data_IF_093697644317
#
_entry.id   IF_093697644317
#
_cell.length_a   1.000
_cell.length_b   1.000
_cell.length_c   1.000
_cell.angle_alpha   90.00
_cell.angle_beta   90.00
_cell.angle_gamma   90.00
#
_symmetry.space_group_name_H-M   'P 1'
#
loop_
_entity.id
_entity.type
_entity.pdbx_description
1 polymer ?
#
# COMPACT_ATOMS: atom_id res chain seq x y z
N UNK A 1 -7.68 30.32 -16.58
CA UNK A 1 -7.54 29.45 -15.27
C UNK A 1 -6.48 28.78 -15.96
N UNK A 2 -6.18 28.14 -17.31
CA UNK A 2 -4.49 27.53 -17.44
C UNK A 2 -3.48 28.74 -17.73
N UNK A 3 -3.62 29.83 -18.65
CA UNK A 3 -2.82 31.12 -18.29
C UNK A 3 -2.26 31.93 -17.34
N UNK A 4 -3.48 31.87 -16.40
CA UNK A 4 -3.42 32.53 -14.59
C UNK A 4 -1.68 31.34 -14.51
N UNK A 5 -2.41 30.18 -14.36
CA UNK A 5 -1.41 29.10 -14.21
C UNK A 5 0.22 28.78 -14.61
N UNK A 6 0.24 29.04 -16.30
CA UNK A 6 1.59 28.78 -16.35
C UNK A 6 2.15 29.89 -15.89
N UNK A 7 1.28 31.05 -15.87
CA UNK A 7 2.24 32.36 -15.29
C UNK A 7 2.50 32.17 -14.31
N UNK A 8 2.13 31.69 -13.33
CA UNK A 8 2.34 31.44 -11.86
C UNK A 8 3.67 30.16 -11.83
N UNK A 9 3.13 28.68 -12.60
CA UNK A 9 3.76 28.10 -12.94
C UNK A 9 5.73 28.19 -13.06
N UNK A 10 5.66 29.46 -14.19
CA UNK A 10 7.20 29.73 -14.51
C UNK A 10 7.42 30.44 -13.79
N UNK A 11 6.93 31.29 -12.62
CA UNK A 11 7.94 32.17 -12.13
C UNK A 11 7.70 31.95 -10.49
N UNK A 12 6.94 30.61 -9.93
CA UNK A 12 6.95 30.12 -8.18
C UNK A 12 7.39 28.38 -8.94
N UNK A 13 8.54 27.98 -9.72
CA UNK A 13 8.03 26.00 -10.13
C UNK A 13 8.18 25.16 -9.08
N UNK A 14 9.07 25.63 -7.76
CA UNK A 14 9.13 25.05 -6.67
C UNK A 14 7.51 24.62 -6.14
N UNK A 15 7.23 25.72 -6.05
CA UNK A 15 5.75 26.01 -5.41
C UNK A 15 4.73 25.54 -5.78
N UNK A 16 4.67 25.33 -6.96
CA UNK A 16 3.83 24.97 -8.44
C UNK A 16 3.86 23.09 -8.54
N UNK A 17 5.10 22.78 -8.18
CA UNK A 17 5.26 21.50 -8.29
C UNK A 17 4.70 20.92 -6.82
N UNK A 18 4.98 21.91 -5.79
CA UNK A 18 3.99 21.46 -4.38
C UNK A 18 2.72 21.27 -4.41
N UNK A 19 2.01 22.58 -4.75
CA UNK A 19 0.99 22.41 -5.09
C UNK A 19 0.09 21.59 -5.86
N UNK A 20 1.06 20.77 -7.14
CA UNK A 20 0.42 19.65 -7.87
C UNK A 20 0.55 18.25 -6.84
N UNK A 21 1.63 18.31 -6.16
CA UNK A 21 2.10 17.09 -5.50
C UNK A 21 1.53 17.00 -4.46
N UNK A 22 0.64 17.71 -3.52
CA UNK A 22 -0.37 17.91 -2.85
C UNK A 22 -1.67 17.89 -2.62
N UNK A 23 -2.16 18.05 -4.28
CA UNK A 23 -3.63 17.50 -4.97
C UNK A 23 -3.83 16.41 -5.17
N UNK A 24 -2.90 15.84 -5.66
CA UNK A 24 -2.66 14.53 -6.47
C UNK A 24 -2.40 13.48 -5.34
N UNK A 25 -1.44 14.08 -4.21
CA UNK A 25 -1.53 13.21 -3.34
C UNK A 25 -2.56 12.67 -2.12
N UNK A 26 -3.34 13.89 -2.21
CA UNK A 26 -4.43 14.15 -1.25
C UNK A 26 -5.32 13.36 -2.43
N UNK A 27 -5.75 13.35 -3.58
CA UNK A 27 -6.32 13.13 -4.43
C UNK A 27 -6.00 11.01 -4.19
N UNK A 28 -5.33 11.00 -4.23
CA UNK A 28 -5.49 9.27 -4.33
C UNK A 28 -5.27 8.61 -2.75
N UNK A 29 -5.23 9.91 -1.86
CA UNK A 29 -5.91 9.21 -0.26
C UNK A 29 -7.27 9.21 0.00
N UNK A 30 -7.89 10.19 -1.02
CA UNK A 30 -9.73 10.06 -1.03
C UNK A 30 -9.56 9.02 -1.98
N UNK A 31 -9.58 8.70 -3.46
CA UNK A 31 -9.82 7.97 -3.96
C UNK A 31 -9.39 6.56 -3.58
N UNK A 32 -7.97 6.20 -2.39
CA UNK A 32 -8.20 4.60 -1.97
C UNK A 32 -9.62 4.62 -0.63
N UNK A 33 -9.29 5.84 0.21
CA UNK A 33 -10.78 5.52 1.04
C UNK A 33 -12.24 5.45 0.27
N UNK A 34 -12.50 5.84 -0.89
CA UNK A 34 -13.80 5.54 -1.80
C UNK A 34 -13.44 4.09 -2.08
N UNK A 35 -12.97 3.88 -3.49
CA UNK A 35 -12.24 2.58 -3.68
C UNK A 35 -12.56 1.18 -3.06
N UNK A 36 -12.22 1.36 -1.72
CA UNK A 36 -12.35 0.26 -0.78
C UNK A 36 -13.35 -0.26 -0.95
N UNK A 37 -14.27 0.80 0.16
CA UNK A 37 -16.06 0.33 0.14
C UNK A 37 -16.82 0.39 -1.14
N UNK A 38 -16.73 0.77 -2.55
CA UNK A 38 -16.98 0.51 -3.71
C UNK A 38 -16.94 -0.75 -4.26
N UNK A 39 -15.30 -1.09 -4.02
CA UNK A 39 -14.93 -2.23 -4.37
C UNK A 39 -15.33 -3.43 -3.66
N UNK A 40 -15.42 -3.28 -2.08
CA UNK A 40 -16.17 -4.37 -1.10
C UNK A 40 -17.82 -4.70 -1.86
N UNK A 41 -18.63 -3.02 -2.06
CA UNK A 41 -19.62 -3.67 -2.46
C UNK A 41 -20.30 -4.37 -3.93
N UNK A 42 -18.97 -4.11 -4.47
CA UNK A 42 -19.06 -4.73 -5.99
C UNK A 42 -18.85 -6.14 -5.45
N UNK A 43 -17.62 -6.35 -4.97
CA UNK A 43 -17.37 -8.28 -4.76
C UNK A 43 -18.65 -8.93 -3.72
N UNK A 44 -19.11 -8.11 -3.19
CA UNK A 44 -19.97 -8.53 -1.90
C UNK A 44 -20.94 -9.29 -2.63
N UNK A 45 -21.48 -8.91 -3.67
CA UNK A 45 -22.68 -9.13 -4.36
C UNK A 45 -22.38 -10.46 -5.57
N UNK A 46 -21.22 -11.02 -5.08
CA UNK A 46 -20.32 -12.78 -6.27
C UNK A 46 -20.22 -13.40 -5.36
N UNK A 47 -19.98 -14.21 -5.84
CA UNK A 47 -19.63 -15.77 -5.48
C UNK A 47 -18.07 -15.70 -5.03
N UNK A 48 -17.47 -15.09 -5.09
CA UNK A 48 -15.95 -14.70 -4.27
C UNK A 48 -16.31 -14.79 -2.83
N UNK A 49 -17.26 -14.37 -2.55
CA UNK A 49 -17.50 -13.89 -0.83
C UNK A 49 -17.30 -15.35 -0.21
N UNK A 50 -17.64 -15.84 -0.73
CA UNK A 50 -17.82 -17.72 -0.55
C UNK A 50 -16.52 -18.37 -1.01
N UNK A 51 -16.06 -17.70 -1.41
CA UNK A 51 -14.38 -18.28 -2.12
C UNK A 51 -13.35 -18.08 -0.93
N UNK A 52 -12.94 -19.16 -0.10
CA UNK A 52 -11.79 -19.17 0.62
C UNK A 52 -10.46 -18.97 0.13
N UNK A 53 -9.72 -17.80 0.48
CA UNK A 53 -8.42 -16.87 -0.04
C UNK A 53 -7.41 -17.31 0.93
N UNK A 54 -6.95 -18.77 1.34
CA UNK A 54 -6.05 -19.13 2.95
C UNK A 54 -4.95 -19.05 1.37
N UNK A 55 -4.09 -18.76 1.52
CA UNK A 55 -2.29 -19.06 0.89
C UNK A 55 -1.42 -19.18 1.95
N UNK A 56 -0.39 -20.04 1.18
CA UNK A 56 0.65 -19.96 2.10
C UNK A 56 0.98 -19.89 3.93
N UNK A 57 -0.08 -21.15 4.34
CA UNK A 57 0.37 -21.47 5.80
C UNK A 57 1.77 -21.19 6.41
N UNK A 58 1.95 -20.39 7.14
CA UNK A 58 2.83 -19.69 8.10
C UNK A 58 3.36 -20.97 9.01
N UNK A 59 1.75 -21.36 9.64
CA UNK A 59 2.32 -21.88 11.06
C UNK A 59 0.86 -22.44 11.83
N UNK A 60 0.80 -22.35 13.17
CA UNK A 60 -0.51 -22.51 14.28
C UNK A 60 -0.25 -21.78 14.74
N UNK A 61 -1.18 -21.21 14.95
CA UNK A 61 -1.45 -20.10 16.44
C UNK A 61 -2.39 -20.21 17.22
N UNK A 62 -2.46 -20.33 18.88
CA UNK A 62 -3.47 -20.74 19.39
C UNK A 62 -4.12 -21.99 18.65
N UNK A 63 -3.79 -23.04 18.55
CA UNK A 63 -4.68 -24.73 17.53
C UNK A 63 -5.15 -24.20 16.16
N UNK A 64 -4.99 -22.81 15.39
CA UNK A 64 -5.74 -22.56 14.64
C UNK A 64 -4.71 -22.51 13.32
N UNK A 65 -4.58 -22.55 12.10
CA UNK A 65 -3.63 -22.61 11.19
C UNK A 65 -3.71 -21.08 10.72
N UNK A 66 -2.27 -20.53 10.64
CA UNK A 66 -2.06 -19.40 10.35
C UNK A 66 -1.57 -19.06 9.04
N UNK A 67 -2.62 -18.53 8.17
CA UNK A 67 -2.04 -18.02 6.54
C UNK A 67 -1.36 -16.88 6.03
N UNK A 68 -0.50 -16.84 5.48
CA UNK A 68 0.10 -15.48 4.73
C UNK A 68 -1.19 -14.54 4.49
N UNK A 69 -1.94 -14.83 3.68
CA UNK A 69 -3.53 -13.85 3.44
C UNK A 69 -4.31 -14.71 3.88
N UNK A 70 -4.57 -14.62 5.09
CA UNK A 70 -6.07 -15.16 5.29
C UNK A 70 -7.02 -14.38 5.36
N UNK A 71 -7.87 -15.01 4.80
CA UNK A 71 -8.95 -14.01 4.21
C UNK A 71 -10.00 -15.78 3.93
N UNK A 72 -10.53 -16.10 5.39
CA UNK A 72 -11.57 -17.19 5.18
C UNK A 72 -12.95 -16.73 4.46
N UNK A 73 -13.63 -17.71 3.76
CA UNK A 73 -14.96 -17.65 3.50
C UNK A 73 -15.69 -16.48 3.94
N UNK A 74 -16.80 -16.11 3.54
CA UNK A 74 -17.59 -15.59 4.73
C UNK A 74 -17.99 -14.32 4.40
N UNK A 75 -19.31 -13.41 4.31
CA UNK A 75 -19.10 -11.71 4.68
C UNK A 75 -18.50 -11.20 6.19
N UNK A 76 -18.07 -10.48 6.29
CA UNK A 76 -17.01 -9.64 7.08
C UNK A 76 -18.29 -9.57 8.56
N UNK A 77 -19.43 -8.79 7.29
CA UNK A 77 -20.74 -8.63 8.25
C UNK A 77 -21.54 -9.65 9.15
N UNK A 78 -20.76 -10.66 9.07
CA UNK A 78 -21.37 -12.11 9.78
C UNK A 78 -20.56 -12.75 10.23
N UNK A 79 -19.10 -12.11 10.62
CA UNK A 79 -17.72 -13.05 11.20
C UNK A 79 -17.06 -13.58 10.33
N UNK A 80 -17.52 -13.76 8.34
CA UNK A 80 -16.37 -14.23 7.93
C UNK A 80 -15.35 -13.67 7.17
N UNK A 81 -14.18 -14.10 7.04
CA UNK A 81 -12.85 -13.09 6.67
C UNK A 81 -13.12 -12.77 5.52
N UNK A 82 -14.65 -12.52 4.39
CA UNK A 82 -14.55 -11.72 3.25
C UNK A 82 -13.96 -12.46 2.46
N UNK A 83 -13.53 -14.20 2.40
CA UNK A 83 -13.11 -14.25 1.06
C UNK A 83 -12.08 -13.66 0.14
N UNK A 84 -11.84 -14.26 -1.20
CA UNK A 84 -11.47 -14.08 -2.18
C UNK A 84 -12.03 -12.36 -2.56
N UNK A 85 -13.23 -11.92 -2.23
CA UNK A 85 -13.64 -10.84 -2.60
C UNK A 85 -12.84 -9.74 -1.89
N UNK A 86 -13.12 -9.87 -0.64
CA UNK A 86 -12.56 -8.62 0.41
C UNK A 86 -10.52 -8.90 -0.43
N UNK A 87 -9.77 -9.71 -0.63
CA UNK A 87 -8.88 -10.29 -0.83
C UNK A 87 -8.04 -8.99 -2.18
N UNK A 88 -9.46 -9.15 -3.07
CA UNK A 88 -9.40 -8.86 -4.18
C UNK A 88 -9.25 -6.77 -4.20
N UNK A 89 -10.50 -6.66 -3.25
CA UNK A 89 -10.97 -5.43 -3.53
C UNK A 89 -9.76 -4.82 -2.77
N UNK A 90 -8.88 -5.16 -1.65
CA UNK A 90 -7.37 -4.36 -0.71
C UNK A 90 -6.77 -4.40 -2.17
N UNK A 91 -6.51 -5.54 -2.98
CA UNK A 91 -5.19 -5.43 -3.81
C UNK A 91 -5.85 -4.82 -5.22
N UNK A 92 -7.03 -4.40 -5.37
CA UNK A 92 -6.96 -3.45 -6.66
C UNK A 92 -6.80 -2.26 -6.22
N UNK A 93 -7.44 -1.73 -4.84
CA UNK A 93 -7.68 -0.51 -4.78
C UNK A 93 -5.30 0.18 -4.20
N UNK A 94 -4.79 -0.78 -3.65
CA UNK A 94 -4.03 -0.50 -3.78
C UNK A 94 -2.67 -0.84 -5.60
N UNK A 95 -3.48 -1.01 -5.97
CA UNK A 95 -2.69 -1.48 -6.96
C UNK A 95 -3.23 -0.65 -8.30
N UNK A 96 -4.30 0.44 -7.82
CA UNK A 96 -4.62 1.33 -8.74
C UNK A 96 -4.00 2.77 -7.67
N UNK A 97 -3.60 2.81 -6.26
CA UNK A 97 -3.12 3.97 -6.04
C UNK A 97 -1.67 3.89 -5.78
N UNK A 98 -1.24 2.53 -6.57
CA UNK A 98 0.43 2.70 -6.38
C UNK A 98 0.64 3.18 -8.03
N UNK A 99 -0.16 2.92 -9.17
CA UNK A 99 -0.01 3.34 -10.20
C UNK A 99 0.04 4.82 -10.51
N UNK A 100 -0.91 5.82 -10.13
CA UNK A 100 -1.02 6.73 -9.75
C UNK A 100 0.41 7.35 -8.94
N UNK A 101 0.87 6.90 -7.38
CA UNK A 101 1.92 6.96 -7.18
C UNK A 101 3.26 7.45 -7.94
N UNK A 102 2.97 6.07 -8.54
CA UNK A 102 4.55 6.06 -9.73
C UNK A 102 4.29 7.08 -10.97
N UNK A 103 3.09 7.45 -11.32
CA UNK A 103 2.91 8.85 -12.20
C UNK A 103 3.25 9.67 -11.46
N UNK A 104 3.01 10.05 -10.13
CA UNK A 104 3.20 11.04 -9.52
C UNK A 104 4.99 11.52 -9.02
N UNK A 105 5.23 10.57 -8.59
CA UNK A 105 6.56 10.08 -8.71
C UNK A 105 7.39 10.35 -9.99
N UNK A 106 7.22 9.72 -11.28
CA UNK A 106 7.94 9.87 -12.31
C UNK A 106 7.99 11.53 -12.67
N UNK A 107 6.98 11.80 -13.19
CA UNK A 107 6.33 13.47 -13.72
C UNK A 107 7.05 13.95 -12.53
N UNK A 108 6.36 14.79 -11.77
CA UNK A 108 6.45 15.67 -10.56
C UNK A 108 7.77 15.38 -9.91
N UNK A 109 8.40 14.47 -9.13
CA UNK A 109 9.56 14.63 -8.38
C UNK A 109 10.41 13.79 -8.94
N UNK A 110 10.58 13.41 -9.77
CA UNK A 110 12.16 12.98 -10.83
C UNK A 110 11.88 13.55 -12.25
N UNK A 111 10.85 13.91 -12.67
CA UNK A 111 11.21 14.10 -14.27
C UNK A 111 11.86 13.48 -14.97
N UNK A 112 12.05 12.28 -14.80
CA UNK A 112 12.30 11.46 -15.51
C UNK A 112 12.33 11.25 -16.86
N UNK A 113 13.58 11.51 -17.80
CA UNK A 113 13.94 10.89 -19.22
C UNK A 113 14.10 9.59 -19.21
N UNK A 114 14.10 8.41 -18.22
CA UNK A 114 14.39 7.16 -18.43
C UNK A 114 13.04 6.10 -19.22
N UNK A 115 13.20 5.12 -19.54
CA UNK A 115 11.79 4.07 -20.19
C UNK A 115 11.11 4.16 -19.00
N UNK A 116 9.99 4.26 -19.84
CA UNK A 116 8.81 4.11 -18.80
C UNK A 116 8.69 2.57 -18.40
N UNK A 117 8.81 1.60 -19.12
CA UNK A 117 8.37 0.35 -19.25
C UNK A 117 9.02 -0.50 -18.15
N UNK A 118 10.60 -0.02 -18.25
CA UNK A 118 11.53 -0.03 -17.57
C UNK A 118 11.36 -0.10 -15.98
N UNK A 119 10.95 1.33 -15.30
CA UNK A 119 10.57 1.79 -14.19
C UNK A 119 9.50 1.18 -13.88
N UNK A 120 8.49 1.14 -14.62
CA UNK A 120 7.16 0.45 -14.40
C UNK A 120 6.98 -1.37 -13.66
N UNK A 121 7.88 -1.66 -14.53
CA UNK A 121 8.00 -3.20 -14.50
C UNK A 121 8.77 -3.44 -13.39
N UNK A 122 9.88 -2.68 -12.46
CA UNK A 122 11.02 -2.79 -11.27
C UNK A 122 9.44 -2.27 -10.39
N UNK A 123 8.96 -1.11 -10.60
CA UNK A 123 7.94 -0.45 -9.77
C UNK A 123 6.97 -1.71 -9.19
N UNK A 124 6.40 -2.43 -10.20
CA UNK A 124 5.31 -3.20 -9.96
C UNK A 124 6.33 -4.68 -8.70
N UNK A 125 7.27 -4.95 -9.75
CA UNK A 125 7.99 -5.98 -8.82
C UNK A 125 8.12 -5.95 -7.21
N UNK A 126 8.74 -4.54 -7.23
CA UNK A 126 9.02 -3.83 -5.81
C UNK A 126 7.45 -3.85 -4.99
N UNK A 127 6.30 -3.48 -5.30
CA UNK A 127 5.06 -3.68 -5.09
C UNK A 127 4.43 -5.20 -5.10
N UNK A 128 5.14 -5.97 -5.49
CA UNK A 128 4.33 -7.56 -4.91
C UNK A 128 5.21 -7.94 -3.98
N UNK A 129 6.67 -7.88 -3.93
CA UNK A 129 7.38 -8.25 -2.98
C UNK A 129 7.05 -7.69 -1.93
N UNK A 130 6.93 -6.25 -1.76
CA UNK A 130 6.53 -5.79 -0.52
C UNK A 130 5.23 -6.10 0.08
N UNK A 131 4.39 -6.29 -0.65
CA UNK A 131 2.61 -7.22 -0.67
C UNK A 131 2.97 -8.30 0.39
N UNK A 132 3.83 -8.64 -0.31
CA UNK A 132 4.44 -10.30 0.62
C UNK A 132 4.69 -10.43 1.79
N UNK A 133 6.01 -9.25 1.84
CA UNK A 133 6.63 -9.69 3.10
C UNK A 133 5.66 -8.54 4.56
N UNK A 134 4.95 -7.34 3.63
CA UNK A 134 3.97 -6.59 4.69
C UNK A 134 3.24 -8.05 5.57
N UNK A 135 2.39 -8.75 4.24
CA UNK A 135 1.57 -9.60 4.52
C UNK A 135 2.52 -10.74 6.11
N UNK A 136 3.46 -11.13 5.41
CA UNK A 136 4.05 -11.83 6.34
C UNK A 136 4.79 -11.64 7.79
N UNK A 137 5.02 -10.25 7.58
CA UNK A 137 5.29 -9.48 9.15
C UNK A 137 3.97 -9.58 10.05
N UNK A 138 3.19 -8.97 9.15
CA UNK A 138 1.91 -8.31 9.75
C UNK A 138 1.13 -9.47 11.03
N UNK A 139 0.76 -10.86 9.95
CA UNK A 139 0.82 -11.75 10.94
C UNK A 139 1.65 -12.35 12.29
N UNK A 140 2.84 -12.03 11.94
CA UNK A 140 3.80 -12.28 12.74
C UNK A 140 3.52 -11.47 14.29
N UNK A 141 3.22 -10.29 14.16
CA UNK A 141 3.28 -9.13 15.11
C UNK A 141 1.75 -8.75 15.84
N UNK A 142 0.99 -8.96 14.77
CA UNK A 142 -0.17 -8.36 15.13
C UNK A 142 -1.67 -8.97 16.01
N UNK A 143 -1.33 -10.67 15.90
CA UNK A 143 -1.84 -11.39 16.85
C UNK A 143 -1.16 -11.18 18.35
N UNK A 144 -0.05 -10.93 18.88
CA UNK A 144 0.55 -11.30 19.87
C UNK A 144 -0.07 -9.84 20.38
N UNK A 145 0.46 -8.53 19.57
CA UNK A 145 -0.05 -7.15 20.40
C UNK A 145 -1.77 -7.33 20.71
N UNK A 146 -2.75 -7.36 19.51
CA UNK A 146 -3.72 -7.63 19.91
C UNK A 146 -4.39 -8.36 21.20
N UNK A 147 -3.51 -9.31 21.15
CA UNK A 147 -3.85 -10.83 22.61
C UNK A 147 -3.07 -10.13 23.44
N UNK A 148 -1.93 -8.88 23.73
CA UNK A 148 -1.81 -8.63 24.54
C UNK A 148 -2.66 -7.49 25.15
N UNK A 149 -3.24 -6.33 24.56
CA UNK A 149 -4.34 -5.13 24.69
C UNK A 149 -5.32 -5.71 25.10
N UNK A 150 -5.69 -6.48 24.16
CA UNK A 150 -7.07 -6.89 24.27
C UNK A 150 -7.00 -8.73 25.62
N UNK A 151 -5.97 -9.44 25.77
CA UNK A 151 -6.19 -10.27 26.73
C UNK A 151 -5.79 -10.44 27.77
N UNK A 152 -4.25 -9.54 28.11
CA UNK A 152 -3.16 -9.49 29.01
C UNK A 152 -3.77 -8.29 29.95
N UNK A 153 -4.06 -7.02 29.46
CA UNK A 153 -4.65 -5.81 29.90
C UNK A 153 -5.75 -5.88 30.10
N UNK A 154 -6.97 -6.53 29.48
CA UNK A 154 -8.17 -6.32 29.60
C UNK A 154 -8.88 -5.03 29.27
N UNK A 155 -8.43 -4.58 28.14
CA UNK A 155 -8.55 -3.26 27.98
C UNK A 155 -10.04 -3.18 26.44
N UNK A 156 -10.27 -4.64 26.43
CA UNK A 156 -11.23 -4.81 25.68
C UNK A 156 -11.64 -4.04 24.48
N UNK A 157 -12.55 -2.78 24.24
CA UNK A 157 -12.63 -1.92 22.91
C UNK A 157 -11.58 -1.19 22.65
N UNK A 158 -10.77 -0.11 24.09
CA UNK A 158 -9.89 0.05 24.07
C UNK A 158 -8.47 -0.59 23.90
N UNK A 159 -8.52 -1.91 24.28
CA UNK A 159 -7.18 -2.69 23.76
C UNK A 159 -7.36 -2.56 22.12
N UNK A 160 -7.89 -2.75 21.67
CA UNK A 160 -8.45 -3.13 20.07
C UNK A 160 -7.81 -2.02 19.25
N UNK A 161 -8.34 -0.39 19.66
CA UNK A 161 -7.86 0.74 18.89
C UNK A 161 -6.54 1.07 19.74
N UNK A 162 -5.63 1.04 21.09
CA UNK A 162 -4.70 0.48 20.63
C UNK A 162 -3.78 -0.09 20.05
N UNK A 163 -3.98 -1.32 20.11
CA UNK A 163 -3.53 -2.05 19.03
C UNK A 163 -3.33 -2.14 17.64
N UNK A 164 -4.79 -1.13 17.13
CA UNK A 164 -4.43 -0.84 15.77
C UNK A 164 -3.86 0.59 15.48
N UNK A 165 -3.48 1.60 16.05
CA UNK A 165 -2.42 2.73 16.57
C UNK A 165 -0.99 1.31 16.74
N UNK A 166 -1.11 0.90 17.73
CA UNK A 166 0.51 0.12 17.42
C UNK A 166 1.29 -0.55 16.36
N UNK A 167 0.08 -1.06 15.90
CA UNK A 167 0.39 -2.30 14.32
C UNK A 167 0.52 -1.43 13.50
N UNK A 168 -0.71 -0.14 13.28
CA UNK A 168 -0.42 0.83 11.97
C UNK A 168 1.43 1.45 12.71
N UNK A 169 2.03 2.10 13.72
CA UNK A 169 3.39 2.29 13.84
C UNK A 169 4.14 1.05 13.35
N UNK A 170 3.87 0.46 13.78
CA UNK A 170 4.41 -1.01 13.61
C UNK A 170 4.80 -1.33 12.14
N UNK A 171 4.10 -1.02 11.57
CA UNK A 171 3.53 -1.32 10.06
C UNK A 171 4.45 -0.27 9.14
N UNK A 172 4.38 0.78 9.82
CA UNK A 172 4.88 2.19 9.00
C UNK A 172 6.58 1.98 8.97
N UNK A 173 7.07 1.55 10.21
CA UNK A 173 8.06 1.82 10.39
C UNK A 173 8.50 0.37 9.62
N UNK A 174 8.40 -0.54 9.70
CA UNK A 174 8.53 -1.88 8.75
C UNK A 174 8.58 -1.19 7.21
N UNK A 175 7.49 -0.80 7.28
CA UNK A 175 7.58 -0.08 5.50
C UNK A 175 8.55 0.48 5.29
N UNK A 176 8.86 1.19 5.69
CA UNK A 176 10.17 2.65 6.06
C UNK A 176 11.40 1.54 5.43
N UNK A 177 11.76 1.08 6.43
CA UNK A 177 12.66 -0.18 6.20
C UNK A 177 12.80 -1.30 5.47
N UNK A 178 11.80 -1.68 4.59
CA UNK A 178 11.97 -2.94 3.47
C UNK A 178 11.67 -2.04 2.26
N UNK A 179 10.79 -0.74 2.04
CA UNK A 179 10.73 -0.14 0.93
C UNK A 179 11.73 0.33 0.88
N UNK A 180 12.47 1.77 1.82
CA UNK A 180 14.29 2.11 1.26
C UNK A 180 14.98 1.32 0.73
N UNK A 181 15.32 0.29 1.19
CA UNK A 181 16.61 -0.87 0.22
C UNK A 181 15.87 -0.77 -1.09
N UNK A 182 14.63 -1.46 -1.13
CA UNK A 182 14.28 -1.66 -2.55
C UNK A 182 14.14 -1.18 -3.28
N UNK A 183 13.25 0.86 -2.82
CA UNK A 183 13.52 1.87 -3.83
C UNK A 183 14.93 2.36 -4.04
N UNK A 184 15.61 1.95 -3.26
CA UNK A 184 17.42 2.50 -3.80
C UNK A 184 17.54 1.51 -4.62
N UNK A 185 17.52 0.07 -4.02
CA UNK A 185 18.22 -0.71 -5.90
C UNK A 185 17.09 -0.11 -7.42
N UNK A 186 16.13 0.14 -6.91
CA UNK A 186 15.14 0.31 -7.74
C UNK A 186 15.40 1.61 -8.66
N UNK A 187 15.45 2.91 -8.05
CA UNK A 187 15.56 4.08 -8.29
C UNK A 187 17.00 4.39 -8.61
N UNK A 188 17.86 3.77 -8.60
CA UNK A 188 19.35 3.64 -8.63
C UNK A 188 19.64 4.77 -9.97
N UNK A 189 20.22 6.07 -9.69
CA UNK A 189 20.12 6.89 -10.91
C UNK A 189 20.98 6.32 -11.60
N UNK A 190 20.85 5.92 -13.05
CA UNK A 190 21.50 5.99 -14.11
C UNK A 190 22.49 7.53 -14.50
N UNK A 191 23.94 7.41 -14.27
CA UNK A 191 24.35 8.50 -14.71
C UNK A 191 24.06 9.62 -15.88
N UNK A 192 23.60 10.37 -16.45
CA UNK A 192 23.51 11.30 -17.34
C UNK A 192 24.73 11.39 -18.24
N UNK A 193 24.59 11.03 -19.44
CA UNK A 193 25.73 10.80 -20.13
C UNK A 193 26.80 12.06 -20.42
N UNK A 194 26.12 13.36 -19.92
CA UNK A 194 27.01 14.22 -19.15
C UNK A 194 28.40 14.29 -18.79
N UNK A 195 28.42 13.43 -17.88
CA UNK A 195 29.46 13.15 -16.99
C UNK A 195 30.41 11.76 -17.51
N UNK A 196 30.48 11.43 -18.95
CA UNK A 196 31.02 10.23 -20.13
C UNK A 196 32.10 11.01 -20.51
N UNK A 197 31.53 12.55 -20.73
CA UNK A 197 32.64 13.28 -21.75
C UNK A 197 34.10 13.74 -21.00
N UNK A 198 33.69 13.69 -19.61
CA UNK A 198 34.45 14.83 -18.87
C UNK A 198 35.62 13.62 -18.11
N UNK A 199 35.92 12.66 -18.40
CA UNK A 199 36.84 11.77 -18.19
C UNK A 199 37.93 11.48 -19.26
#
# INVERSE_FOLDING_TARGET
MVRWWRRFSDRHTTLAQFIVFFILSNGVTVLQLVLMPVLKAIFNGTSLVGTNFQIWRMGTVGGKPYYLFDYAAGSIGHGGGGGLAYFLAVEITLLIAQIINFFLQRNITFKSNSSVWKAAFWYLVAYVIITIIAAALQGWYKDPIYGFFQHTLNWGSLGTTIADLVTMIINSAISFWVFFPIFKVIFRQEPTESEASAQ
#
